data_IF_334383259349
#
_entry.id   IF_334383259349
#
_cell.length_a   1.000
_cell.length_b   1.000
_cell.length_c   1.000
_cell.angle_alpha   90.00
_cell.angle_beta   90.00
_cell.angle_gamma   90.00
#
_symmetry.space_group_name_H-M   'P 1'
#
loop_
_entity.id
_entity.type
_entity.pdbx_description
1 polymer ?
#
# COMPACT_ATOMS: atom_id res chain seq x y z
N UNK A 1 -11.81 -22.94 -12.71
CA UNK A 1 -13.38 -21.80 -12.54
C UNK A 1 -13.51 -21.18 -11.16
N UNK A 2 -13.62 -21.58 -9.85
CA UNK A 2 -14.14 -21.75 -9.00
C UNK A 2 -12.96 -20.32 -8.45
N UNK A 3 -11.43 -20.54 -8.16
CA UNK A 3 -10.42 -19.67 -7.86
C UNK A 3 -10.62 -18.45 -8.96
N UNK A 4 -11.07 -18.34 -9.65
CA UNK A 4 -11.24 -17.33 -10.52
C UNK A 4 -12.13 -15.99 -10.23
N UNK A 5 -13.30 -16.93 -10.20
CA UNK A 5 -14.68 -15.89 -9.44
C UNK A 5 -14.55 -15.76 -8.43
N UNK A 6 -13.48 -16.47 -7.02
CA UNK A 6 -13.49 -15.83 -5.78
C UNK A 6 -12.38 -14.52 -6.12
N UNK A 7 -10.89 -14.72 -6.92
CA UNK A 7 -10.42 -13.53 -7.10
C UNK A 7 -11.20 -12.25 -7.69
N UNK A 8 -12.19 -12.20 -8.77
CA UNK A 8 -12.47 -11.47 -9.16
C UNK A 8 -13.90 -10.54 -8.06
N UNK A 9 -14.50 -11.71 -7.35
CA UNK A 9 -15.27 -10.86 -6.03
C UNK A 9 -14.01 -10.42 -4.64
N UNK A 10 -12.87 -10.71 -4.53
CA UNK A 10 -12.05 -10.40 -4.02
C UNK A 10 -12.00 -8.96 -3.96
N UNK A 11 -11.08 -9.02 -5.27
CA UNK A 11 -10.89 -7.63 -5.99
C UNK A 11 -11.75 -6.61 -5.81
N UNK A 12 -12.91 -7.00 -6.68
CA UNK A 12 -14.60 -5.96 -6.70
C UNK A 12 -14.60 -5.27 -5.18
N UNK A 13 -14.41 -6.72 -4.19
CA UNK A 13 -14.79 -5.97 -2.64
C UNK A 13 -13.48 -4.90 -2.18
N UNK A 14 -12.01 -5.55 -2.63
CA UNK A 14 -11.12 -4.76 -2.30
C UNK A 14 -11.20 -3.38 -2.90
N UNK A 15 -11.56 -2.83 -4.19
CA UNK A 15 -12.05 -1.74 -4.59
C UNK A 15 -13.28 -0.78 -3.82
N UNK A 16 -14.45 -1.25 -3.12
CA UNK A 16 -15.20 -1.20 -2.16
C UNK A 16 -14.54 -0.50 -1.34
N UNK A 17 -13.63 -1.40 -0.61
CA UNK A 17 -13.01 -1.25 0.60
C UNK A 17 -11.96 -0.02 0.51
N UNK A 18 -11.07 0.05 -0.64
CA UNK A 18 -10.31 1.49 -1.09
C UNK A 18 -11.03 2.34 -0.85
N UNK A 19 -11.98 2.77 -1.77
CA UNK A 19 -12.82 3.61 -2.07
C UNK A 19 -13.69 4.56 -0.21
N UNK A 20 -14.53 3.17 0.08
CA UNK A 20 -14.85 3.68 1.53
C UNK A 20 -13.18 3.92 2.63
N UNK A 21 -12.14 3.49 2.53
CA UNK A 21 -11.34 4.06 3.11
C UNK A 21 -10.92 5.16 2.64
N UNK A 22 -11.08 5.82 1.12
CA UNK A 22 -10.77 7.16 0.68
C UNK A 22 -11.59 7.99 1.45
N UNK A 23 -12.66 7.67 1.92
CA UNK A 23 -14.41 9.26 1.90
C UNK A 23 -13.61 9.36 3.29
N UNK A 24 -13.45 8.19 4.32
CA UNK A 24 -13.20 8.02 5.57
C UNK A 24 -11.80 8.69 6.14
N UNK A 25 -10.84 9.09 5.10
CA UNK A 25 -9.46 9.67 5.49
C UNK A 25 -9.39 11.00 5.36
N UNK A 26 -10.16 11.55 3.94
CA UNK A 26 -11.21 12.72 3.91
C UNK A 26 -11.55 13.20 5.21
N UNK A 27 -12.86 12.71 5.70
CA UNK A 27 -13.90 12.43 6.65
C UNK A 27 -12.84 13.01 8.13
N UNK A 28 -12.16 12.34 8.03
CA UNK A 28 -10.72 12.58 9.17
C UNK A 28 -10.15 13.86 9.06
N UNK A 29 -9.94 14.52 8.27
CA UNK A 29 -9.45 15.83 7.72
C UNK A 29 -9.89 17.09 8.58
N UNK A 30 -11.26 16.47 7.81
CA UNK A 30 -12.43 17.92 8.08
C UNK A 30 -12.90 17.60 9.47
N UNK A 31 -13.18 16.35 9.77
CA UNK A 31 -13.95 16.08 11.25
C UNK A 31 -13.49 15.98 12.09
N UNK A 32 -12.28 15.43 12.41
CA UNK A 32 -11.28 15.28 13.04
C UNK A 32 -11.57 14.10 14.18
N UNK A 33 -13.16 13.45 14.24
CA UNK A 33 -13.15 12.12 15.12
C UNK A 33 -12.69 10.81 14.77
N UNK A 34 -11.75 10.81 15.96
CA UNK A 34 -11.57 9.42 15.61
C UNK A 34 -11.81 8.06 15.27
N UNK A 35 -13.05 7.91 15.02
CA UNK A 35 -14.07 6.85 14.79
C UNK A 35 -13.76 6.95 13.34
N UNK A 36 -13.05 8.02 12.39
CA UNK A 36 -12.89 7.81 10.68
C UNK A 36 -11.36 7.50 10.86
N UNK A 37 -10.53 7.75 11.67
CA UNK A 37 -9.15 7.10 11.60
C UNK A 37 -9.40 5.55 12.01
N UNK A 38 -9.91 4.91 12.71
CA UNK A 38 -9.93 4.15 13.21
C UNK A 38 -10.76 2.72 11.65
N UNK A 39 -11.51 3.73 11.38
CA UNK A 39 -12.18 3.18 10.03
C UNK A 39 -11.30 2.60 8.42
N UNK A 40 -10.48 3.83 8.63
CA UNK A 40 -9.02 4.06 7.89
C UNK A 40 -8.21 2.73 8.10
N UNK A 41 -7.65 2.46 9.55
CA UNK A 41 -6.60 1.64 9.87
C UNK A 41 -7.72 0.23 9.91
N UNK A 42 -8.59 0.06 9.77
CA UNK A 42 -9.45 -1.38 9.68
C UNK A 42 -9.17 -1.69 8.26
N UNK A 43 -9.82 -0.39 7.39
CA UNK A 43 -9.29 -0.91 5.78
C UNK A 43 -8.05 -1.17 5.49
N UNK A 44 -7.48 -0.70 5.81
CA UNK A 44 -5.82 -0.84 5.93
C UNK A 44 -5.73 -2.65 6.30
N UNK A 45 -6.17 -3.11 7.30
CA UNK A 45 -6.12 -4.86 7.94
C UNK A 45 -6.53 -5.50 6.76
N UNK A 46 -7.90 -5.34 6.11
CA UNK A 46 -8.15 -5.98 5.04
C UNK A 46 -7.60 -6.49 3.79
N UNK A 47 -5.83 -5.57 3.86
CA UNK A 47 -4.70 -6.16 2.67
C UNK A 47 -4.11 -7.20 3.28
N UNK A 48 -4.77 -7.66 4.75
CA UNK A 48 -3.63 -8.98 5.20
C UNK A 48 -4.08 -10.40 4.41
N UNK A 49 -5.41 -10.16 4.01
CA UNK A 49 -6.50 -11.11 2.85
C UNK A 49 -5.55 -11.18 2.05
N UNK A 50 -5.02 -10.44 1.75
CA UNK A 50 -3.92 -10.35 0.00
C UNK A 50 -2.43 -11.54 0.80
N UNK A 51 -1.81 -11.26 1.88
CA UNK A 51 -1.26 -12.24 2.23
C UNK A 51 -1.35 -13.44 2.19
N UNK A 52 -3.11 -14.24 2.78
CA UNK A 52 -3.36 -15.49 3.06
C UNK A 52 -3.65 -15.40 1.50
N UNK A 53 -4.09 -14.64 0.40
CA UNK A 53 -4.62 -15.14 -1.17
C UNK A 53 -2.91 -15.77 -1.99
N UNK A 54 -1.98 -15.28 -1.20
CA UNK A 54 -0.67 -15.28 -2.01
C UNK A 54 0.02 -17.01 -1.43
N UNK A 55 -0.45 -17.30 0.04
CA UNK A 55 -0.25 -18.16 0.63
C UNK A 55 -1.02 -19.58 0.34
N UNK A 56 -2.59 -19.28 0.19
CA UNK A 56 -2.65 -20.49 -0.60
C UNK A 56 -2.56 -20.57 -1.85
N UNK A 57 -1.57 -20.06 -2.91
CA UNK A 57 -1.61 -19.99 -4.76
C UNK A 57 -2.40 -19.80 -4.55
N UNK A 58 -3.71 -18.81 -4.36
CA UNK A 58 -4.73 -18.10 -5.43
C UNK A 58 -4.38 -16.69 -6.09
N UNK A 59 -2.84 -16.23 -5.81
CA UNK A 59 -2.51 -15.17 -6.73
C UNK A 59 -0.90 -15.43 -6.90
N UNK A 60 -0.07 -14.89 -7.96
CA UNK A 60 1.11 -15.40 -8.43
C UNK A 60 1.83 -13.96 -8.17
N UNK A 61 1.01 -13.69 -6.76
CA UNK A 61 2.34 -12.04 -6.60
C UNK A 61 3.40 -12.92 -5.87
N UNK A 62 4.48 -11.75 -5.69
CA UNK A 62 5.87 -12.13 -4.98
C UNK A 62 5.76 -11.89 -3.32
N UNK A 63 5.94 -13.09 -2.76
CA UNK A 63 5.02 -13.39 -1.25
C UNK A 63 6.21 -12.15 -0.44
N UNK A 64 7.13 -11.83 -0.65
CA UNK A 64 8.22 -11.14 0.04
C UNK A 64 7.51 -9.77 0.34
N UNK A 65 7.85 -9.05 -0.35
CA UNK A 65 7.19 -8.07 -0.96
C UNK A 65 5.81 -7.31 -0.72
N UNK A 66 4.79 -8.33 -0.74
CA UNK A 66 3.50 -7.84 -0.50
C UNK A 66 3.73 -7.76 1.45
N UNK A 67 4.48 -8.51 1.91
CA UNK A 67 4.27 -8.60 3.27
C UNK A 67 4.76 -7.32 3.82
N UNK A 68 6.06 -7.00 3.32
CA UNK A 68 6.57 -6.14 4.02
C UNK A 68 5.92 -5.02 3.76
N UNK A 69 5.24 -4.64 2.39
CA UNK A 69 4.46 -3.67 2.25
C UNK A 69 3.23 -3.22 2.97
N UNK A 70 2.66 -4.17 3.15
CA UNK A 70 1.43 -4.45 4.20
C UNK A 70 1.71 -4.24 5.75
N UNK A 71 2.65 -4.86 6.28
CA UNK A 71 2.82 -4.77 7.28
C UNK A 71 3.28 -3.24 7.67
N UNK A 72 3.79 -2.55 6.78
CA UNK A 72 3.94 -1.32 7.00
C UNK A 72 3.59 -0.33 7.22
N UNK A 73 2.16 -0.77 6.31
CA UNK A 73 1.32 0.22 6.77
C UNK A 73 0.20 -0.10 7.82
N UNK A 74 0.33 -1.17 8.32
CA UNK A 74 -0.27 -1.41 9.69
C UNK A 74 0.69 -0.49 10.51
N UNK A 75 1.70 -0.42 10.70
CA UNK A 75 2.58 -0.51 11.69
C UNK A 75 1.96 1.19 11.69
N UNK A 76 2.21 2.06 10.63
CA UNK A 76 1.94 3.40 10.58
C UNK A 76 0.13 3.76 10.44
N UNK A 77 -0.63 2.94 10.31
CA UNK A 77 -1.90 3.56 10.66
C UNK A 77 -2.40 3.13 11.98
N UNK A 78 -1.92 1.62 12.28
CA UNK A 78 -2.46 1.27 13.62
C UNK A 78 -1.13 2.47 14.88
N UNK A 79 -0.45 1.71 14.67
CA UNK A 79 0.68 1.73 15.79
C UNK A 79 1.15 3.32 15.84
N UNK A 80 1.55 3.71 14.75
CA UNK A 80 1.80 5.54 14.65
C UNK A 80 0.20 6.37 14.87
N UNK A 81 -0.11 6.40 13.68
CA UNK A 81 -1.42 7.29 13.40
C UNK A 81 -2.61 6.99 14.49
N UNK A 82 -3.02 6.18 14.75
CA UNK A 82 -4.47 5.57 15.53
C UNK A 82 -4.19 6.23 16.96
N UNK A 83 -2.95 5.24 17.67
CA UNK A 83 -2.62 5.37 18.74
C UNK A 83 -1.94 6.49 19.31
N UNK A 84 -1.76 7.65 18.76
CA UNK A 84 -1.21 8.70 18.86
C UNK A 84 -2.10 10.00 18.27
N UNK A 85 -3.54 9.29 17.77
CA UNK A 85 -4.53 10.72 17.25
C UNK A 85 -3.66 11.29 16.49
N UNK A 86 -2.95 10.78 15.42
CA UNK A 86 -1.94 12.51 14.65
C UNK A 86 -3.05 12.52 13.68
N UNK A 87 -3.29 13.98 13.60
CA UNK A 87 -4.15 14.95 12.71
C UNK A 87 -2.69 16.00 12.28
N UNK A 88 -2.87 15.62 10.85
CA UNK A 88 -1.91 16.52 9.88
C UNK A 88 -2.68 16.30 8.49
N UNK A 89 -1.95 17.21 7.48
CA UNK A 89 -2.40 17.36 6.35
C UNK A 89 -1.34 16.21 5.63
N UNK A 90 -0.41 15.58 6.01
CA UNK A 90 0.67 14.90 5.39
C UNK A 90 0.24 13.40 6.07
N UNK A 91 -0.92 12.70 6.66
CA UNK A 91 -0.99 11.41 7.42
C UNK A 91 -2.59 11.65 6.22
N UNK A 92 -3.58 12.35 6.06
CA UNK A 92 -4.27 11.98 4.90
C UNK A 92 -3.68 12.47 3.45
N UNK A 93 -2.87 12.95 3.24
CA UNK A 93 -1.77 12.55 1.79
C UNK A 93 -1.12 10.87 1.77
N UNK A 94 -0.94 10.48 2.55
CA UNK A 94 -0.42 9.23 2.86
C UNK A 94 -1.50 8.23 2.52
N UNK A 95 -2.70 8.98 3.13
CA UNK A 95 -3.86 7.55 3.08
C UNK A 95 -4.27 7.73 1.30
N UNK A 96 -4.62 8.43 0.71
CA UNK A 96 -4.57 9.06 -0.31
C UNK A 96 -3.94 8.67 -1.43
N UNK A 97 -2.78 8.56 -1.21
CA UNK A 97 -1.51 7.93 -2.20
C UNK A 97 -1.82 6.49 -2.26
N UNK A 98 -2.06 6.02 -0.64
CA UNK A 98 -1.57 4.33 -0.84
C UNK A 98 -2.95 3.93 -1.32
N UNK A 99 -4.15 4.34 -1.09
CA UNK A 99 -5.41 4.32 -1.98
C UNK A 99 -5.36 4.49 -3.42
N UNK A 100 -4.92 4.94 -3.96
CA UNK A 100 -4.84 5.35 -5.69
C UNK A 100 -3.94 4.30 -6.02
N UNK A 101 -2.77 4.45 -5.50
CA UNK A 101 -1.65 3.31 -5.65
C UNK A 101 -2.80 1.33 -5.43
N UNK A 102 -3.62 1.51 -4.69
CA UNK A 102 -4.10 0.17 -4.35
C UNK A 102 -5.24 0.64 -5.24
N UNK A 103 -6.08 0.72 -5.97
CA UNK A 103 -6.87 1.52 -7.03
C UNK A 103 -6.37 0.88 -8.49
N UNK A 104 -5.53 1.08 -8.88
CA UNK A 104 -4.57 0.90 -9.89
C UNK A 104 -4.09 -0.45 -9.84
N UNK A 105 -3.98 -1.08 -8.88
CA UNK A 105 -3.45 -2.17 -8.62
C UNK A 105 -4.29 -3.04 -8.77
N UNK A 106 -6.10 -2.69 -7.84
CA UNK A 106 -6.96 -3.98 -8.38
C UNK A 106 -8.22 -3.88 -9.77
N UNK A 107 -8.16 -2.34 -9.96
CA UNK A 107 -8.48 -2.49 -10.96
C UNK A 107 -7.52 -3.11 -12.36
N UNK A 108 -6.12 -2.79 -12.33
CA UNK A 108 -5.50 -3.89 -13.02
C UNK A 108 -5.77 -5.42 -13.12
N UNK A 109 -5.79 -5.70 -11.76
CA UNK A 109 -5.92 -7.58 -11.29
C UNK A 109 -7.65 -8.11 -12.14
N UNK A 110 -8.59 -6.53 -11.97
CA UNK A 110 -10.02 -6.97 -12.69
C UNK A 110 -10.08 -7.26 -14.04
N UNK A 111 -9.35 -5.97 -14.89
CA UNK A 111 -9.40 -5.92 -16.23
C UNK A 111 -8.00 -6.68 -17.25
N UNK A 112 -7.37 -6.69 -16.49
CA UNK A 112 -6.01 -7.22 -16.90
C UNK A 112 -5.34 -6.17 -18.61
N UNK A 113 -6.09 -5.25 -18.59
CA UNK A 113 -5.90 -4.43 -20.02
C UNK A 113 -4.21 -3.84 -19.61
N UNK A 114 -4.09 -3.43 -21.15
CA UNK A 114 -3.24 -2.83 -21.46
C UNK A 114 -2.41 -1.49 -20.83
N UNK A 115 -3.13 -0.97 -20.57
CA UNK A 115 -3.44 0.48 -20.55
C UNK A 115 -3.47 0.41 -18.57
N UNK A 116 -3.97 -0.24 -18.11
CA UNK A 116 -4.11 -0.18 -16.91
C UNK A 116 -2.88 -0.91 -16.43
N UNK A 117 -2.18 -1.92 -16.83
CA UNK A 117 -1.03 -2.58 -16.93
C UNK A 117 0.18 -1.34 -16.82
N UNK A 118 0.52 -0.23 -17.73
CA UNK A 118 1.11 1.08 -17.72
C UNK A 118 0.80 1.95 -17.00
N UNK A 119 0.15 2.11 -16.50
CA UNK A 119 -0.25 3.10 -15.84
C UNK A 119 0.07 2.57 -14.06
N UNK A 120 0.00 1.42 -13.90
CA UNK A 120 0.37 1.05 -12.73
C UNK A 120 2.11 0.69 -13.15
N UNK A 121 2.65 0.74 -13.53
CA UNK A 121 4.48 0.39 -13.59
C UNK A 121 5.11 1.76 -13.55
N UNK A 122 4.26 2.86 -14.33
CA UNK A 122 4.37 3.91 -13.89
C UNK A 122 4.17 5.20 -12.56
N UNK A 123 2.84 4.63 -12.74
CA UNK A 123 2.69 5.25 -11.35
C UNK A 123 3.03 4.89 -10.41
N UNK A 124 3.78 4.00 -9.90
CA UNK A 124 4.38 3.30 -8.94
C UNK A 124 5.74 4.33 -8.85
N UNK A 125 6.50 4.40 -10.01
CA UNK A 125 7.70 5.47 -9.81
C UNK A 125 7.51 6.18 -9.02
N UNK A 126 6.38 7.08 -9.15
CA UNK A 126 5.98 8.36 -8.26
C UNK A 126 5.30 7.80 -7.04
N UNK A 127 4.62 7.18 -7.04
CA UNK A 127 3.46 7.24 -5.84
C UNK A 127 4.24 6.45 -4.33
N UNK A 128 5.33 5.82 -5.05
CA UNK A 128 6.07 4.75 -3.84
C UNK A 128 7.09 5.54 -3.47
N UNK A 129 7.76 6.07 -3.86
CA UNK A 129 8.74 7.40 -3.06
C UNK A 129 8.03 8.14 -2.07
N UNK A 130 6.82 8.59 -2.38
CA UNK A 130 6.43 9.69 -1.98
C UNK A 130 5.31 9.20 -0.67
N UNK A 131 4.99 7.53 -1.20
CA UNK A 131 4.27 7.25 -0.07
C UNK A 131 5.52 6.40 1.28
N UNK A 132 6.58 6.43 0.79
CA UNK A 132 7.50 6.01 1.72
C UNK A 132 8.42 7.20 3.04
N UNK A 133 8.49 8.52 1.96
CA UNK A 133 8.79 9.97 2.35
C UNK A 133 7.80 9.68 3.41
N UNK A 134 6.11 10.01 2.94
CA UNK A 134 5.23 10.36 4.08
C UNK A 134 4.92 9.20 5.31
N UNK A 135 5.48 8.05 5.41
CA UNK A 135 5.85 6.95 6.07
C UNK A 135 6.66 7.46 7.25
N UNK A 136 7.53 7.81 6.55
CA UNK A 136 8.62 8.24 7.38
C UNK A 136 8.71 9.66 8.15
N UNK A 137 8.00 10.49 7.59
CA UNK A 137 7.11 12.14 8.35
C UNK A 137 6.46 11.37 9.26
N UNK A 138 5.34 10.75 9.28
CA UNK A 138 4.51 9.98 10.43
C UNK A 138 5.60 9.09 11.59
N UNK A 139 6.07 8.55 11.05
CA UNK A 139 6.97 7.99 11.88
C UNK A 139 8.29 9.17 13.19
N UNK A 140 8.55 9.87 12.30
CA UNK A 140 9.33 10.70 12.97
C UNK A 140 8.49 12.05 13.46
N UNK A 141 7.03 12.44 13.45
CA UNK A 141 6.36 13.11 13.99
C UNK A 141 5.78 12.34 15.77
N UNK A 142 5.89 10.74 15.74
CA UNK A 142 5.56 10.52 16.80
C UNK A 142 6.68 9.81 17.39
N UNK A 143 8.07 10.04 16.91
CA UNK A 143 9.46 10.13 17.46
C UNK A 143 9.56 11.26 18.58
N UNK A 144 9.24 12.23 17.67
CA UNK A 144 9.55 14.04 18.42
C UNK A 144 8.37 13.84 19.66
N UNK A 145 7.17 13.27 19.51
CA UNK A 145 6.44 13.12 20.91
C UNK A 145 6.74 12.78 21.91
N UNK A 146 7.94 11.27 21.90
CA UNK A 146 8.36 10.38 22.91
C UNK A 146 9.37 10.18 23.02
N UNK A 147 9.93 10.01 23.97
CA UNK A 147 11.53 9.75 24.72
C UNK A 147 11.59 8.84 25.28
N UNK A 148 12.89 8.04 25.58
CA UNK A 148 12.88 7.24 26.25
C UNK A 148 12.95 5.84 24.90
N UNK A 149 12.45 5.28 25.64
CA UNK A 149 12.41 3.53 24.83
C UNK A 149 11.43 3.50 23.88
N UNK A 150 10.34 4.11 24.07
CA UNK A 150 9.51 4.35 22.84
C UNK A 150 9.93 4.91 21.34
N UNK A 151 11.19 5.67 22.12
CA UNK A 151 11.83 6.92 20.74
C UNK A 151 12.57 6.50 20.61
N UNK A 152 13.15 5.01 20.53
CA UNK A 152 14.29 4.43 20.27
C UNK A 152 13.58 3.46 19.35
N UNK A 153 12.33 3.03 19.48
CA UNK A 153 11.50 2.09 18.96
C UNK A 153 11.35 2.42 17.83
N UNK A 154 11.11 3.95 17.47
CA UNK A 154 10.82 4.31 15.80
C UNK A 154 11.64 5.13 15.24
N UNK A 155 13.11 5.20 16.05
CA UNK A 155 14.61 5.01 15.39
C UNK A 155 15.05 4.27 14.57
N UNK A 156 14.50 2.89 15.26
CA UNK A 156 14.64 1.56 14.79
C UNK A 156 13.94 1.39 13.47
N UNK A 157 12.45 1.28 14.29
CA UNK A 157 11.98 1.72 12.67
C UNK A 157 12.32 2.30 11.43
N UNK A 158 12.46 3.66 11.58
CA UNK A 158 13.19 4.24 10.45
C UNK A 158 14.40 3.34 10.02
N UNK A 159 15.18 2.81 10.51
CA UNK A 159 16.81 2.98 10.17
C UNK A 159 16.07 1.45 9.50
N UNK A 160 15.01 0.40 10.22
CA UNK A 160 14.80 -0.75 8.65
C UNK A 160 14.36 -0.41 7.23
N UNK A 161 13.85 1.07 7.68
CA UNK A 161 13.30 1.78 6.15
C UNK A 161 14.20 1.64 5.38
N UNK A 162 15.57 2.35 5.33
CA UNK A 162 16.47 2.79 4.71
C UNK A 162 16.93 1.07 3.68
N UNK A 163 17.09 0.22 4.35
CA UNK A 163 17.49 -1.23 3.10
C UNK A 163 15.92 -1.91 2.67
N UNK A 164 14.86 -1.64 3.56
CA UNK A 164 13.62 -2.17 2.77
C UNK A 164 13.23 -1.27 1.65
N UNK A 165 13.57 0.39 1.59
CA UNK A 165 13.08 0.81 0.56
C UNK A 165 13.94 0.69 -0.71
N UNK A 166 14.71 0.40 -0.80
CA UNK A 166 15.91 0.02 -2.02
C UNK A 166 15.81 -1.42 -3.07
N UNK A 167 15.61 -2.51 -1.80
CA UNK A 167 15.32 -3.94 -2.05
C UNK A 167 14.06 -3.67 -2.53
N UNK A 168 12.80 -2.83 -2.25
CA UNK A 168 10.89 -3.46 -2.72
C UNK A 168 11.26 -2.45 -4.37
N UNK A 169 11.78 -1.29 -4.20
CA UNK A 169 11.86 -0.62 -5.22
C UNK A 169 12.58 -1.13 -6.50
N UNK A 170 13.62 -1.68 -6.49
CA UNK A 170 14.24 -2.19 -6.97
C UNK A 170 13.76 -4.00 -7.73
N UNK A 171 13.25 -4.41 -6.95
CA UNK A 171 12.25 -5.73 -7.29
C UNK A 171 11.05 -5.07 -8.44
N UNK A 172 10.09 -3.91 -7.90
CA UNK A 172 9.35 -3.70 -8.64
C UNK A 172 9.95 -3.03 -10.06
N UNK A 173 11.22 -2.23 -10.02
CA UNK A 173 11.69 -2.23 -11.42
C UNK A 173 11.62 -3.21 -12.34
N UNK A 174 12.37 -4.35 -11.54
CA UNK A 174 12.72 -5.97 -12.22
C UNK A 174 11.50 -6.42 -12.83
N UNK A 175 10.28 -6.27 -12.49
CA UNK A 175 9.40 -6.84 -12.42
C UNK A 175 8.49 -5.57 -13.67
N UNK A 176 9.26 -4.51 -13.86
CA UNK A 176 8.56 -3.51 -15.15
C UNK A 176 9.38 -4.09 -16.44
N UNK A 177 10.72 -4.29 -16.25
CA UNK A 177 11.86 -4.76 -16.90
C UNK A 177 11.34 -5.74 -18.01
N UNK A 178 10.85 -7.07 -17.19
CA UNK A 178 10.46 -7.94 -17.42
C UNK A 178 9.61 -8.38 -17.78
N UNK A 179 8.45 -7.20 -17.70
CA UNK A 179 6.89 -6.95 -18.26
C UNK A 179 7.16 -6.34 -19.51
N UNK A 180 8.08 -5.41 -20.26
CA UNK A 180 8.58 -4.81 -21.43
C UNK A 180 9.28 -5.90 -21.98
N UNK A 181 9.99 -6.82 -22.02
CA UNK A 181 10.68 -7.41 -22.92
C UNK A 181 9.34 -8.63 -23.06
N UNK A 182 8.43 -9.26 -22.23
CA UNK A 182 7.54 -9.87 -23.29
C UNK A 182 6.75 -9.45 -23.66
N UNK A 183 6.53 -7.84 -23.61
CA UNK A 183 5.48 -7.56 -24.28
C UNK A 183 6.45 -7.41 -25.82
N UNK A 184 7.39 -6.94 -25.78
CA UNK A 184 8.45 -7.15 -27.22
C UNK A 184 8.44 -8.38 -27.87
N UNK A 185 8.59 -9.24 -26.71
CA UNK A 185 8.65 -10.26 -27.83
C UNK A 185 7.22 -10.95 -28.19
N UNK A 186 6.24 -10.92 -27.90
CA UNK A 186 5.07 -11.11 -28.07
C UNK A 186 4.34 -10.17 -29.23
N UNK A 187 5.25 -8.68 -29.83
CA UNK A 187 5.09 -8.19 -31.13
C UNK A 187 5.68 -8.63 -31.94
N UNK A 188 7.24 -9.51 -31.55
CA UNK A 188 7.69 -10.01 -32.80
C UNK A 188 7.40 -11.47 -33.19
N UNK A 189 6.22 -12.07 -32.37
CA UNK A 189 5.56 -13.06 -33.09
C UNK A 189 4.38 -13.13 -34.03
N UNK A 190 3.71 -11.64 -34.18
CA UNK A 190 2.91 -11.24 -35.03
C UNK A 190 3.11 -10.71 -36.11
#
# INVERSE_FOLDING_TARGET
>A
MILSKYQLFFNLFGVGVILYGSVNAILYHYLREIKYLKTVAYTQTFFLIEIFNIMIGATRSTYPATIIQVTSRLLVSWAVAYSHKHHNIWLTLLFIIWNISDLIRYLFYISRGKILKVLRYNAFLALYPIGIFLELVQINIAYSAHKGFIGYGFVIIMILYLPLFPFLYTHMINQRKRSAKISEMNKKKK
#
